data_IF_344739162343
#
_entry.id   IF_344739162343
#
_cell.length_a   1.000
_cell.length_b   1.000
_cell.length_c   1.000
_cell.angle_alpha   90.00
_cell.angle_beta   90.00
_cell.angle_gamma   90.00
#
_symmetry.space_group_name_H-M   'P 1'
#
loop_
_entity.id
_entity.type
_entity.pdbx_description
1 polymer ?
#
# COMPACT_ATOMS: atom_id res chain seq x y z
N UNK A 1 4.46 -28.44 -7.70
CA UNK A 1 3.47 -27.35 -8.59
C UNK A 1 3.42 -26.08 -8.47
N UNK A 2 3.76 -25.48 -9.77
CA UNK A 2 4.10 -24.51 -10.41
C UNK A 2 2.90 -23.69 -10.21
N UNK A 3 2.55 -22.79 -9.65
CA UNK A 3 1.34 -21.61 -10.12
C UNK A 3 1.32 -21.07 -11.18
N UNK A 4 1.14 -21.33 -12.26
CA UNK A 4 1.33 -20.32 -13.34
C UNK A 4 0.32 -18.75 -12.96
N UNK A 5 0.86 -17.79 -12.28
CA UNK A 5 0.11 -16.35 -12.30
C UNK A 5 0.07 -15.91 -14.06
N UNK A 6 -1.33 -16.26 -14.50
CA UNK A 6 -2.09 -15.76 -15.79
C UNK A 6 -1.79 -13.96 -15.50
N UNK A 7 -1.04 -13.65 -15.59
CA UNK A 7 -0.87 -12.09 -15.71
C UNK A 7 -1.93 -11.63 -16.82
N UNK A 8 -2.88 -11.18 -16.68
CA UNK A 8 -3.90 -10.65 -18.14
C UNK A 8 -3.45 -9.38 -18.58
N UNK A 9 -3.90 -9.38 -19.89
CA UNK A 9 -2.84 -8.62 -20.80
C UNK A 9 -3.07 -6.77 -20.41
N UNK A 10 -3.93 -6.37 -19.76
CA UNK A 10 -3.92 -5.41 -18.99
C UNK A 10 -2.82 -5.04 -18.48
N UNK A 11 -2.94 -5.98 -17.69
CA UNK A 11 -1.54 -5.49 -16.18
C UNK A 11 -0.11 -5.70 -17.41
N UNK A 12 0.28 -6.40 -18.31
CA UNK A 12 1.09 -6.31 -19.08
C UNK A 12 1.31 -4.89 -19.56
N UNK A 13 0.25 -4.44 -20.41
CA UNK A 13 0.38 -3.21 -21.12
C UNK A 13 0.86 -2.09 -20.13
N UNK A 14 0.38 -2.21 -19.22
CA UNK A 14 0.02 -0.70 -17.92
C UNK A 14 2.04 -0.77 -17.39
N UNK A 15 2.84 -1.81 -17.63
CA UNK A 15 4.45 -1.66 -17.24
C UNK A 15 4.43 -0.97 -18.44
N UNK A 16 4.08 -0.69 -20.05
CA UNK A 16 5.32 -0.06 -20.92
C UNK A 16 4.59 1.46 -21.00
N UNK A 17 3.95 1.79 -20.54
CA UNK A 17 3.24 3.14 -19.56
C UNK A 17 4.44 3.77 -18.64
N UNK A 18 5.42 4.12 -19.51
CA UNK A 18 6.55 5.07 -18.37
C UNK A 18 6.08 5.54 -16.95
N UNK A 19 4.65 6.52 -17.23
CA UNK A 19 4.17 7.39 -16.33
C UNK A 19 3.66 6.34 -14.88
N UNK A 20 2.74 5.32 -15.80
CA UNK A 20 2.44 4.08 -14.74
C UNK A 20 3.73 3.45 -14.00
N UNK A 21 4.65 3.45 -14.37
CA UNK A 21 5.90 2.33 -14.21
C UNK A 21 6.86 3.51 -12.83
N UNK A 22 6.71 4.34 -13.25
CA UNK A 22 7.23 5.97 -12.43
C UNK A 22 6.57 5.59 -11.10
N UNK A 23 5.43 5.92 -11.19
CA UNK A 23 4.27 5.88 -9.91
C UNK A 23 4.33 4.82 -9.24
N UNK A 24 4.20 3.54 -10.38
CA UNK A 24 4.68 2.18 -9.46
C UNK A 24 5.87 2.10 -8.76
N UNK A 25 7.29 2.50 -8.91
CA UNK A 25 8.60 2.90 -8.29
C UNK A 25 8.35 3.27 -6.87
N UNK A 26 7.62 4.84 -6.91
CA UNK A 26 7.51 5.57 -5.65
C UNK A 26 7.03 4.49 -4.76
N UNK A 27 7.85 4.13 -3.73
CA UNK A 27 7.66 3.49 -2.27
C UNK A 27 7.35 4.68 -1.45
N UNK A 28 5.86 4.78 -0.81
CA UNK A 28 5.81 5.26 0.28
C UNK A 28 5.79 4.62 1.50
N UNK A 29 6.53 5.36 2.56
CA UNK A 29 6.33 4.92 3.75
C UNK A 29 5.11 4.90 3.89
N UNK A 30 4.20 4.37 5.26
CA UNK A 30 3.19 4.32 6.15
C UNK A 30 3.23 4.17 7.39
N UNK A 31 2.58 4.94 8.07
CA UNK A 31 2.83 5.56 9.68
C UNK A 31 1.38 4.48 9.80
N UNK A 32 0.69 3.80 10.98
CA UNK A 32 -0.62 3.18 11.60
C UNK A 32 -0.50 3.30 12.52
N UNK A 33 -1.84 3.63 12.76
CA UNK A 33 -2.20 3.83 13.90
C UNK A 33 -3.41 2.91 14.36
N UNK A 34 -3.79 1.57 15.38
CA UNK A 34 -4.59 1.15 15.32
C UNK A 34 -5.31 1.02 16.51
N UNK A 35 -6.67 1.39 16.32
CA UNK A 35 -7.49 1.94 17.45
C UNK A 35 -7.24 3.53 18.47
N UNK A 36 -6.72 3.90 17.53
CA UNK A 36 -6.29 5.26 17.73
C UNK A 36 -4.49 5.65 18.78
N UNK A 37 -4.27 4.24 18.79
CA UNK A 37 -2.25 4.47 19.42
C UNK A 37 -1.91 3.61 17.81
N UNK A 38 -0.65 4.37 18.32
CA UNK A 38 0.36 4.49 16.75
C UNK A 38 0.71 3.07 16.96
N UNK A 39 0.91 2.15 16.12
CA UNK A 39 1.72 0.76 16.33
C UNK A 39 3.16 0.68 15.32
N UNK A 40 3.24 1.64 14.31
CA UNK A 40 4.44 1.72 13.89
C UNK A 40 4.72 2.31 12.29
N UNK A 41 5.99 2.52 12.47
CA UNK A 41 5.91 2.99 10.68
C UNK A 41 6.68 2.07 9.76
N UNK A 42 5.78 1.81 8.41
CA UNK A 42 6.35 0.72 7.75
C UNK A 42 7.18 1.36 6.52
N UNK A 43 7.87 0.75 5.47
CA UNK A 43 8.36 1.48 4.50
C UNK A 43 7.49 0.90 3.37
N UNK A 44 6.84 0.44 3.36
CA UNK A 44 5.50 0.46 2.44
C UNK A 44 4.28 -0.42 3.38
N UNK A 45 3.21 0.06 2.10
CA UNK A 45 1.58 -0.64 2.50
C UNK A 45 1.73 -1.98 3.05
N UNK A 46 2.43 -2.63 2.15
CA UNK A 46 2.52 -4.14 1.77
C UNK A 46 3.28 -4.25 3.45
N UNK A 47 4.63 -4.83 3.53
CA UNK A 47 5.43 -4.44 4.82
C UNK A 47 4.37 -4.17 6.06
N UNK A 48 3.39 -3.20 6.00
CA UNK A 48 2.41 -3.28 7.15
C UNK A 48 1.30 -4.28 7.40
N UNK A 49 0.66 -4.19 5.97
CA UNK A 49 -0.56 -5.26 6.37
C UNK A 49 0.64 -6.66 6.50
N UNK A 50 1.68 -7.00 6.07
CA UNK A 50 2.01 -8.24 6.34
C UNK A 50 2.41 -8.40 7.71
N UNK A 51 2.99 -7.36 8.14
CA UNK A 51 2.93 -7.64 9.80
C UNK A 51 2.23 -7.04 10.39
N UNK A 52 1.19 -6.49 10.27
CA UNK A 52 -0.61 -6.75 11.13
C UNK A 52 -0.96 -7.54 10.87
N UNK A 53 -0.90 -8.70 10.02
CA UNK A 53 -1.67 -9.63 9.82
C UNK A 53 -2.92 -9.37 9.15
N UNK A 54 -2.54 -8.46 8.19
CA UNK A 54 -3.53 -7.92 7.19
C UNK A 54 -3.94 -8.54 6.20
N UNK A 55 -5.12 -8.64 5.38
CA UNK A 55 -5.10 -9.54 3.77
C UNK A 55 -4.65 -8.97 2.51
N UNK A 56 -3.30 -9.29 2.53
CA UNK A 56 -2.24 -8.88 2.10
C UNK A 56 -3.43 -8.26 0.74
N UNK A 57 -4.00 -9.30 -0.22
CA UNK A 57 -4.82 -9.19 -1.55
C UNK A 57 -5.40 -8.21 -1.42
N UNK A 58 -5.88 -6.97 -0.05
CA UNK A 58 -6.62 -5.76 -0.54
C UNK A 58 -5.25 -4.71 -0.38
N UNK A 59 -4.34 -4.95 -0.25
CA UNK A 59 -3.16 -4.12 -0.11
C UNK A 59 -3.16 -2.62 -1.57
N UNK A 60 -3.43 -3.39 -2.35
CA UNK A 60 -3.45 -2.92 -4.19
C UNK A 60 -4.18 -1.77 -3.84
N UNK A 61 -5.12 -2.40 -4.15
CA UNK A 61 -6.74 -1.39 -4.18
C UNK A 61 -6.84 -0.74 -2.91
N UNK A 62 -6.27 -0.33 -1.76
CA UNK A 62 -6.47 0.43 -0.45
C UNK A 62 -5.07 1.30 -1.00
N UNK A 63 -4.15 0.83 -1.62
CA UNK A 63 -2.78 1.58 -2.20
C UNK A 63 -3.13 2.95 -2.48
N UNK A 64 -4.01 2.58 -3.72
CA UNK A 64 -4.35 3.52 -4.80
C UNK A 64 -5.21 4.11 -3.65
N UNK A 65 -6.37 4.75 -3.13
CA UNK A 65 -6.96 5.14 -2.37
C UNK A 65 -6.18 6.50 -1.42
N UNK A 66 -5.10 5.55 -0.27
CA UNK A 66 -4.50 5.96 0.29
C UNK A 66 -3.64 6.88 -0.42
N UNK A 67 -3.20 6.83 -1.59
CA UNK A 67 -2.29 8.15 -2.43
C UNK A 67 -2.90 8.87 -2.72
N UNK A 68 -4.24 8.95 -3.30
CA UNK A 68 -4.88 9.85 -3.23
C UNK A 68 -5.59 10.94 -1.91
N UNK A 69 -5.81 10.20 -1.01
CA UNK A 69 -6.16 10.93 0.34
C UNK A 69 -4.89 11.29 1.02
N UNK A 70 -3.78 10.90 0.95
CA UNK A 70 -2.61 11.04 2.17
C UNK A 70 -3.14 9.57 3.16
N UNK A 71 -3.79 9.97 3.88
CA UNK A 71 -4.52 9.29 5.09
C UNK A 71 -5.51 8.06 4.86
N UNK A 72 -6.40 6.88 5.08
CA UNK A 72 -7.24 6.06 5.24
C UNK A 72 -7.11 5.00 5.93
N UNK A 73 -8.73 5.10 6.61
CA UNK A 73 -8.38 3.77 7.17
C UNK A 73 -8.32 2.67 7.05
N UNK A 74 -8.27 1.16 7.15
CA UNK A 74 -8.57 -0.19 7.39
C UNK A 74 -9.39 -0.32 7.87
N UNK A 75 -10.56 -1.34 7.95
CA UNK A 75 -11.15 -2.39 9.30
C UNK A 75 -11.05 -3.63 8.88
N UNK A 76 -10.60 -4.27 9.27
CA UNK A 76 -10.14 -5.88 9.41
C UNK A 76 -11.39 -6.48 10.05
N UNK A 77 -12.30 -5.89 10.55
CA UNK A 77 -13.69 -6.40 11.48
C UNK A 77 -13.35 -6.57 12.58
N UNK A 78 -12.18 -6.71 13.41
CA UNK A 78 -12.08 -6.23 14.69
C UNK A 78 -10.88 -4.67 15.05
N UNK A 79 -10.70 -4.28 13.97
CA UNK A 79 -9.90 -3.35 14.33
C UNK A 79 -9.75 -2.43 13.60
N UNK A 80 -9.91 -1.05 13.81
CA UNK A 80 -9.57 0.06 13.05
C UNK A 80 -7.87 0.60 12.88
N UNK A 81 -7.57 0.40 11.70
CA UNK A 81 -6.26 0.91 11.16
C UNK A 81 -6.48 2.09 10.39
N UNK A 82 -5.91 3.18 10.95
CA UNK A 82 -5.58 4.20 10.41
C UNK A 82 -4.11 4.23 9.59
N UNK A 83 -3.97 4.22 8.20
CA UNK A 83 -3.25 4.39 7.45
C UNK A 83 -2.75 5.80 7.31
N UNK A 84 -1.23 6.31 7.20
CA UNK A 84 -1.16 7.63 6.77
C UNK A 84 0.17 8.11 6.04
N UNK A 85 0.14 8.14 4.77
CA UNK A 85 1.78 8.48 3.86
C UNK A 85 2.27 9.25 4.20
N UNK A 86 3.49 8.46 4.98
CA UNK A 86 4.90 9.62 5.25
C UNK A 86 5.66 10.14 3.47
N UNK A 87 5.71 11.26 3.93
CA UNK A 87 5.92 12.50 2.56
C UNK A 87 7.23 11.84 2.70
N UNK A 88 8.01 12.06 1.15
CA UNK A 88 9.24 11.62 1.18
C UNK A 88 9.60 12.90 1.64
N UNK A 89 11.12 12.89 2.51
CA UNK A 89 11.41 13.86 3.14
C UNK A 89 11.72 14.83 2.20
N UNK A 90 11.57 16.08 1.89
CA UNK A 90 11.74 17.30 0.59
C UNK A 90 13.11 17.55 1.07
N UNK A 91 14.30 17.00 0.54
CA UNK A 91 15.20 17.39 0.71
C UNK A 91 15.34 18.78 0.42
N UNK A 92 15.42 19.80 1.55
CA UNK A 92 15.69 21.61 0.96
C UNK A 92 16.71 21.45 0.30
#
# INVERSE_FOLDING_TARGET
MSKNFKISEGVKKSWEDPAVREKRRQRHGVSVSRDGVHVGDFTSLYQAFKALGLPEEKHIPFRIKLKESGSKTFNDGKSVYLFTIIPPLKKS
#
